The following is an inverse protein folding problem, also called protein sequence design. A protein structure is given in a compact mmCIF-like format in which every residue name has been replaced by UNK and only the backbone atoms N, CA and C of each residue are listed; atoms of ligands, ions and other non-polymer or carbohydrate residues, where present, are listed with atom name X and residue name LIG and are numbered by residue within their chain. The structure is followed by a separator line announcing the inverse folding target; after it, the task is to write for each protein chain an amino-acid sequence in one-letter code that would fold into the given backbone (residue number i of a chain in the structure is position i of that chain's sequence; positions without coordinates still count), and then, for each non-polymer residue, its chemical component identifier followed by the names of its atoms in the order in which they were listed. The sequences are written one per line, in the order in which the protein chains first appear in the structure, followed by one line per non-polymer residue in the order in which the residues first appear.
data_IF_514047957247
#
_entry.id   IF_514047957247
#
_cell.length_a   1.000
_cell.length_b   1.000
_cell.length_c   1.000
_cell.angle_alpha   90.00
_cell.angle_beta   90.00
_cell.angle_gamma   90.00
#
_symmetry.space_group_name_H-M   'P 1'
#
loop_
_entity.id
_entity.type
_entity.pdbx_description
1 polymer ?
#
# COMPACT_ATOMS: atom_id res chain seq x y z
N UNK A 1 -2.57 68.43 -40.23
CA UNK A 1 -2.46 67.36 -41.41
C UNK A 1 -1.19 67.32 -41.87
N UNK A 2 -0.93 65.95 -41.50
CA UNK A 2 -0.40 64.71 -42.33
C UNK A 2 0.17 64.01 -41.52
N UNK A 3 -0.69 62.74 -41.68
CA UNK A 3 -0.21 61.60 -40.82
C UNK A 3 0.81 60.90 -40.05
N UNK A 4 0.13 60.67 -38.84
CA UNK A 4 -0.15 59.60 -37.70
C UNK A 4 0.78 58.03 -39.09
N UNK A 5 1.82 57.65 -38.30
CA UNK A 5 2.43 56.16 -38.04
C UNK A 5 3.10 56.22 -37.60
N UNK A 6 2.57 56.41 -36.00
CA UNK A 6 2.59 55.32 -34.69
C UNK A 6 1.41 54.38 -34.86
N UNK A 7 1.89 52.81 -34.84
CA UNK A 7 1.58 51.69 -34.37
C UNK A 7 1.91 50.32 -35.21
N UNK A 8 2.03 49.71 -34.83
CA UNK A 8 1.79 47.83 -34.89
C UNK A 8 2.75 47.41 -35.67
N UNK A 9 3.98 46.78 -35.37
CA UNK A 9 4.02 45.72 -35.25
C UNK A 9 3.39 44.73 -35.95
N UNK A 10 2.52 44.28 -36.50
CA UNK A 10 1.40 43.48 -36.86
C UNK A 10 1.96 42.05 -36.15
N UNK A 11 1.87 41.04 -35.43
CA UNK A 11 1.62 40.26 -35.45
C UNK A 11 2.34 39.22 -36.36
N UNK A 12 3.23 38.85 -35.89
CA UNK A 12 4.05 37.61 -36.82
C UNK A 12 3.77 36.38 -35.22
N UNK A 13 3.71 36.70 -34.35
CA UNK A 13 3.55 35.69 -33.22
C UNK A 13 2.34 35.15 -33.17
N UNK A 14 1.81 34.71 -34.34
CA UNK A 14 0.19 34.13 -34.77
C UNK A 14 0.12 32.53 -35.28
N UNK A 15 1.34 32.08 -35.40
CA UNK A 15 0.75 30.48 -35.81
C UNK A 15 2.48 29.42 -35.22
N UNK A 16 1.91 29.31 -33.95
CA UNK A 16 2.78 28.09 -33.29
C UNK A 16 2.54 27.29 -32.01
N UNK A 17 0.88 27.66 -31.72
CA UNK A 17 0.74 27.18 -30.54
C UNK A 17 -0.60 26.82 -30.14
N UNK A 18 -1.62 26.48 -31.32
CA UNK A 18 -2.99 25.77 -31.37
C UNK A 18 -2.91 24.58 -31.35
N UNK A 19 -2.05 24.13 -32.25
CA UNK A 19 -1.98 22.23 -32.37
C UNK A 19 -1.30 21.65 -31.88
N UNK A 20 -0.15 22.73 -30.99
CA UNK A 20 0.53 22.49 -29.60
C UNK A 20 0.03 22.01 -28.24
N UNK A 21 -0.84 22.93 -28.43
CA UNK A 21 -1.72 23.01 -27.17
C UNK A 21 -2.91 21.85 -26.82
N UNK A 22 -3.49 21.87 -28.04
CA UNK A 22 -4.18 20.46 -28.10
C UNK A 22 -3.98 18.93 -27.95
N UNK A 23 -2.12 18.41 -28.73
CA UNK A 23 -1.66 17.45 -28.24
C UNK A 23 -1.36 17.65 -26.81
N UNK A 24 -0.85 18.69 -26.04
CA UNK A 24 -0.18 18.87 -24.43
C UNK A 24 -1.59 18.59 -24.11
N UNK A 25 -2.53 19.18 -23.95
CA UNK A 25 -3.72 19.13 -23.29
C UNK A 25 -3.94 17.34 -23.43
N UNK A 26 -4.19 16.34 -24.45
CA UNK A 26 -4.09 15.30 -24.47
C UNK A 26 -3.27 14.48 -23.76
N UNK A 27 -2.16 14.76 -23.74
CA UNK A 27 -1.17 14.00 -23.05
C UNK A 27 -1.72 14.35 -21.62
N UNK A 28 -1.34 15.49 -20.92
CA UNK A 28 -2.07 15.91 -19.81
C UNK A 28 -3.39 15.13 -19.34
N UNK A 29 -4.50 15.21 -19.83
CA UNK A 29 -5.68 14.26 -19.32
C UNK A 29 -5.37 12.77 -19.99
N UNK A 30 -4.28 12.00 -20.30
CA UNK A 30 -3.96 10.40 -20.56
C UNK A 30 -3.37 10.00 -19.34
N UNK A 31 -2.17 10.96 -18.70
CA UNK A 31 -1.14 11.59 -17.82
C UNK A 31 -2.38 11.42 -16.51
N UNK A 32 -3.25 12.20 -16.16
CA UNK A 32 -4.12 12.11 -15.01
C UNK A 32 -4.97 10.83 -15.24
N UNK A 33 -5.38 10.26 -16.06
CA UNK A 33 -6.06 8.98 -15.97
C UNK A 33 -5.28 7.86 -15.49
N UNK A 34 -3.79 7.94 -16.35
CA UNK A 34 -2.69 7.21 -15.69
C UNK A 34 -2.40 7.49 -14.39
N UNK A 35 -1.97 8.20 -13.39
CA UNK A 35 -2.45 8.53 -12.02
C UNK A 35 -3.65 8.18 -11.21
N UNK A 36 -4.70 8.55 -11.84
CA UNK A 36 -5.86 7.59 -11.47
C UNK A 36 -5.87 6.28 -11.01
N UNK A 37 -5.95 5.39 -12.59
CA UNK A 37 -5.53 4.04 -12.53
C UNK A 37 -4.58 3.73 -11.49
N UNK A 38 -3.50 4.04 -11.46
CA UNK A 38 -1.99 3.86 -10.39
C UNK A 38 -2.63 4.04 -8.86
N UNK A 39 -3.48 5.41 -8.51
CA UNK A 39 -3.59 5.38 -7.12
C UNK A 39 -4.99 4.23 -7.06
N UNK A 40 -5.93 4.24 -7.66
CA UNK A 40 -6.44 3.16 -7.40
C UNK A 40 -6.22 1.65 -7.29
N UNK A 41 -5.10 1.25 -8.30
CA UNK A 41 -4.56 0.21 -7.93
C UNK A 41 -3.60 -0.21 -6.84
N UNK A 42 -2.89 1.11 -6.20
CA UNK A 42 -2.71 1.21 -5.15
C UNK A 42 -3.29 1.15 -4.08
N UNK A 43 -4.60 1.61 -3.62
CA UNK A 43 -6.14 1.40 -2.76
C UNK A 43 -6.27 0.35 -2.75
N UNK A 44 -6.66 -0.55 -3.74
CA UNK A 44 -6.55 -1.99 -4.02
C UNK A 44 -5.54 -2.75 -3.55
N UNK A 45 -4.72 -2.87 -3.73
CA UNK A 45 -3.23 -3.32 -3.28
C UNK A 45 -3.15 -3.68 -1.01
N UNK A 46 -3.73 -2.23 -1.00
CA UNK A 46 -2.90 -1.67 0.42
C UNK A 46 -4.18 -2.37 1.18
N UNK A 47 -5.79 -2.12 0.05
CA UNK A 47 -6.65 -3.34 1.13
C UNK A 47 -6.34 -4.70 1.25
N UNK A 48 -5.85 -5.05 0.38
CA UNK A 48 -5.96 -6.29 0.66
C UNK A 48 -4.53 -6.60 1.00
N UNK A 49 -3.54 -6.17 1.27
CA UNK A 49 -2.69 -6.16 2.16
C UNK A 49 -3.04 -5.66 3.72
N UNK A 50 -4.06 -4.64 3.65
CA UNK A 50 -5.11 -5.16 5.48
C UNK A 50 -5.22 -6.20 5.48
N UNK A 51 -5.85 -6.55 4.30
CA UNK A 51 -7.09 -8.06 4.85
C UNK A 51 -6.25 -9.30 5.23
N UNK A 52 -5.01 -9.32 4.58
CA UNK A 52 -4.18 -9.73 4.90
C UNK A 52 -3.93 -10.12 5.87
N UNK A 53 -3.03 -9.25 6.39
CA UNK A 53 -2.28 -8.53 7.61
C UNK A 53 -3.47 -8.75 8.86
N UNK A 54 -4.58 -9.05 8.82
CA UNK A 54 -5.88 -8.99 9.76
C UNK A 54 -6.00 -10.64 9.77
N UNK A 55 -6.23 -11.14 8.61
CA UNK A 55 -6.03 -12.40 8.59
C UNK A 55 -4.95 -13.15 9.34
N UNK A 56 -4.03 -13.00 9.10
CA UNK A 56 -2.66 -13.32 9.77
C UNK A 56 -2.40 -12.83 11.17
N UNK A 57 -3.01 -11.97 11.48
CA UNK A 57 -3.46 -11.99 13.26
C UNK A 57 -4.41 -12.58 13.64
N UNK A 58 -5.67 -12.85 13.25
CA UNK A 58 -6.84 -13.63 12.88
C UNK A 58 -5.93 -15.24 14.03
N UNK A 59 -5.32 -15.30 12.59
CA UNK A 59 -4.60 -16.69 12.65
C UNK A 59 -3.90 -17.30 13.66
N UNK A 60 -3.12 -16.04 14.32
CA UNK A 60 -2.21 -15.77 15.33
C UNK A 60 -2.94 -16.29 16.47
N UNK A 61 -4.16 -15.27 16.62
CA UNK A 61 -4.97 -14.93 18.25
C UNK A 61 -5.50 -16.38 18.12
N UNK A 62 -6.12 -16.93 16.66
CA UNK A 62 -7.03 -18.41 17.11
C UNK A 62 -6.39 -19.38 16.89
N UNK A 63 -5.03 -19.73 16.95
CA UNK A 63 -3.76 -20.40 17.54
C UNK A 63 -3.38 -20.63 18.15
N UNK A 64 -3.83 -19.67 19.28
CA UNK A 64 -2.60 -19.10 20.42
C UNK A 64 -3.92 -19.82 21.83
N UNK A 65 -3.33 -20.90 21.60
CA UNK A 65 -3.77 -22.31 22.67
C UNK A 65 -2.68 -21.31 24.10
N UNK A 66 -3.02 -21.12 25.08
CA UNK A 66 -2.46 -21.70 26.26
C UNK A 66 -2.03 -22.87 26.94
N UNK A 67 -0.57 -22.66 27.60
CA UNK A 67 -0.11 -23.61 27.89
C UNK A 67 0.05 -23.23 29.57
N UNK A 68 -0.44 -24.32 30.80
CA UNK A 68 -0.02 -23.78 32.15
C UNK A 68 1.02 -24.52 32.68
N UNK A 69 1.26 -23.72 33.55
CA UNK A 69 3.09 -24.58 33.78
C UNK A 69 2.70 -23.59 36.04
N UNK A 70 2.60 -24.70 36.51
CA UNK A 70 2.44 -24.12 38.36
C UNK A 70 1.29 -22.90 38.33
N UNK A 71 -0.06 -23.76 37.75
CA UNK A 71 -0.69 -22.86 37.75
C UNK A 71 -0.59 -21.24 36.80
N UNK A 72 0.18 -20.86 36.41
CA UNK A 72 0.75 -19.75 35.18
C UNK A 72 0.14 -19.92 34.40
N UNK A 73 0.02 -19.02 33.15
CA UNK A 73 -0.43 -19.05 31.66
C UNK A 73 0.42 -18.88 31.20
N UNK A 74 0.77 -19.09 29.94
CA UNK A 74 2.18 -18.79 29.18
C UNK A 74 0.98 -19.01 27.67
N UNK A 75 1.87 -17.80 27.00
CA UNK A 75 0.60 -18.12 25.53
C UNK A 75 1.85 -19.04 24.44
N UNK A 76 1.81 -18.93 23.28
CA UNK A 76 1.99 -20.18 22.65
C UNK A 76 3.44 -19.39 21.63
N UNK A 77 4.35 -20.11 22.01
CA UNK A 77 5.55 -19.82 21.55
C UNK A 77 6.45 -19.25 22.60
N UNK A 78 6.12 -19.51 23.99
CA UNK A 78 6.80 -19.50 25.19
C UNK A 78 7.94 -20.46 25.08
N UNK A 79 9.16 -19.93 25.46
CA UNK A 79 10.18 -21.04 25.99
C UNK A 79 10.36 -21.50 27.49
N UNK A 80 10.35 -22.29 28.46
CA UNK A 80 10.55 -22.46 29.33
C UNK A 80 11.12 -23.57 30.28
N UNK A 81 12.19 -23.77 30.42
CA UNK A 81 12.89 -24.81 31.39
C UNK A 81 13.07 -25.79 29.72
N UNK A 82 13.71 -25.59 28.66
CA UNK A 82 13.71 -26.69 27.76
C UNK A 82 12.65 -27.08 27.51
N UNK A 83 11.19 -26.38 27.48
CA UNK A 83 10.31 -26.96 26.63
C UNK A 83 9.35 -25.19 25.89
N UNK A 84 8.88 -25.70 24.92
CA UNK A 84 8.35 -24.62 23.75
C UNK A 84 6.74 -24.51 24.26
N UNK A 85 6.24 -24.27 24.42
CA UNK A 85 4.56 -23.92 24.61
C UNK A 85 4.31 -23.84 23.08
N UNK A 86 3.10 -24.48 22.09
CA UNK A 86 3.20 -25.20 20.73
C UNK A 86 1.69 -25.65 20.94
N UNK A 87 0.74 -24.55 19.85
CA UNK A 87 -0.19 -25.43 19.88
C UNK A 87 0.06 -26.11 18.74
N UNK A 88 -0.35 -27.50 18.88
CA UNK A 88 -0.57 -28.54 18.17
C UNK A 88 -1.95 -28.91 18.15
N UNK A 89 -2.83 -28.75 17.16
CA UNK A 89 -4.15 -29.74 16.45
C UNK A 89 -5.66 -28.93 17.06
N UNK A 90 -4.72 -27.47 17.85
CA UNK A 90 -6.20 -26.74 18.08
C UNK A 90 -6.12 -26.43 19.87
N UNK A 91 -5.06 -27.42 20.31
CA UNK A 91 -4.72 -26.87 21.24
C UNK A 91 -3.02 -26.62 21.97
N UNK A 92 -2.75 -25.92 22.49
CA UNK A 92 -1.60 -25.56 23.30
C UNK A 92 -1.32 -26.58 24.30
N UNK A 93 0.23 -27.15 24.33
CA UNK A 93 0.87 -27.98 25.07
C UNK A 93 2.46 -28.22 25.11
N UNK A 94 2.79 -28.04 25.88
CA UNK A 94 4.28 -28.36 26.35
C UNK A 94 5.01 -28.95 25.83
N UNK A 95 6.12 -28.74 24.58
CA UNK A 95 7.03 -29.49 23.98
C UNK A 95 8.03 -29.61 24.05
N UNK A 96 8.86 -30.41 24.03
CA UNK A 96 10.75 -30.61 24.26
C UNK A 96 11.13 -29.24 22.81
N UNK A 97 11.74 -28.43 23.70
CA UNK A 97 12.82 -27.17 22.33
C UNK A 97 13.88 -27.47 22.03
N UNK A 98 14.12 -28.27 21.34
CA UNK A 98 15.55 -28.37 20.60
C UNK A 98 15.86 -27.11 19.35
N UNK A 99 17.02 -26.42 19.79
CA UNK A 99 17.66 -25.71 18.74
C UNK A 99 18.17 -26.30 17.80
N UNK A 100 17.66 -26.37 16.38
CA UNK A 100 18.57 -26.97 15.25
C UNK A 100 19.57 -25.60 15.09
#
# INVERSE_FOLDING_TARGET
MILSALACTALLTGCVSQDKGNAMQSQLNNQQRQINELSVRLQSAESRLSKQEEKLRNELLQSSGYCYLNGARYSTGTVLYGRICQNQSGSASWQVYSRR
#
